data_IF_645344902348
#
_entry.id   IF_645344902348
#
_cell.length_a   1.000
_cell.length_b   1.000
_cell.length_c   1.000
_cell.angle_alpha   90.00
_cell.angle_beta   90.00
_cell.angle_gamma   90.00
#
_symmetry.space_group_name_H-M   'P 1'
#
loop_
_entity.id
_entity.type
_entity.pdbx_description
1 polymer ?
#
# COMPACT_ATOMS: atom_id res chain seq x y z
N UNK A 1 -21.94 -7.09 70.10
CA UNK A 1 -22.44 -5.80 69.35
C UNK A 1 -22.77 -6.28 68.29
N UNK A 2 -24.25 -6.51 67.81
CA UNK A 2 -24.68 -6.75 66.71
C UNK A 2 -24.98 -5.85 66.14
N UNK A 3 -24.49 -5.62 64.70
CA UNK A 3 -24.50 -4.40 63.66
C UNK A 3 -25.86 -4.61 62.97
N UNK A 4 -26.87 -4.15 62.98
CA UNK A 4 -28.48 -4.24 62.43
C UNK A 4 -27.81 -3.47 60.98
N UNK A 5 -28.16 -4.05 59.92
CA UNK A 5 -27.87 -3.56 58.46
C UNK A 5 -29.09 -3.16 58.01
N UNK A 6 -29.79 -2.07 58.06
CA UNK A 6 -31.04 -2.00 57.35
C UNK A 6 -30.93 -1.78 56.00
N UNK A 7 -31.98 -3.11 55.19
CA UNK A 7 -31.82 -3.10 53.97
C UNK A 7 -32.92 -1.42 53.02
N UNK A 8 -32.10 -1.20 52.65
CA UNK A 8 -32.15 0.54 51.56
C UNK A 8 -33.33 -0.06 50.74
N UNK A 9 -34.66 0.29 50.71
CA UNK A 9 -35.69 -0.24 50.07
C UNK A 9 -35.73 1.07 48.99
N UNK A 10 -35.20 1.44 48.20
CA UNK A 10 -35.39 2.77 47.57
C UNK A 10 -36.01 2.54 46.17
N UNK A 11 -37.07 3.44 46.38
CA UNK A 11 -38.65 3.54 45.46
C UNK A 11 -37.46 3.69 44.27
N UNK A 12 -38.52 2.85 42.94
CA UNK A 12 -38.26 3.25 41.58
C UNK A 12 -38.49 4.91 41.38
N UNK A 13 -37.63 5.48 41.21
CA UNK A 13 -38.13 7.02 40.09
C UNK A 13 -39.25 6.94 39.36
N UNK A 14 -40.12 7.89 39.36
CA UNK A 14 -41.45 7.89 38.72
C UNK A 14 -40.95 7.92 37.68
N UNK A 15 -41.57 7.67 36.26
CA UNK A 15 -40.85 6.94 34.43
C UNK A 15 -41.24 8.41 33.98
N UNK A 16 -40.42 9.43 33.51
CA UNK A 16 -40.87 10.56 33.22
C UNK A 16 -42.30 10.48 31.99
N UNK A 17 -43.04 10.43 32.25
CA UNK A 17 -44.15 11.30 31.21
C UNK A 17 -43.25 11.38 29.82
N UNK A 18 -43.86 9.88 28.98
CA UNK A 18 -43.07 10.96 27.58
C UNK A 18 -44.19 12.05 27.22
N UNK A 19 -43.47 13.01 26.78
CA UNK A 19 -43.78 14.26 26.12
C UNK A 19 -43.81 14.22 24.88
N UNK A 20 -45.03 13.84 24.47
CA UNK A 20 -45.96 14.03 22.98
C UNK A 20 -45.26 14.57 22.30
N UNK A 21 -44.51 14.58 21.36
CA UNK A 21 -44.18 15.12 20.08
C UNK A 21 -44.94 15.94 19.10
N UNK A 22 -45.31 17.36 20.06
CA UNK A 22 -46.46 17.98 19.31
C UNK A 22 -45.50 18.08 17.34
N UNK A 23 -46.29 17.69 16.99
CA UNK A 23 -46.03 18.42 15.14
C UNK A 23 -46.63 19.29 15.10
N UNK A 24 -45.56 20.30 15.44
CA UNK A 24 -45.79 21.74 15.18
C UNK A 24 -46.10 21.51 13.07
N UNK A 25 -46.98 21.75 12.98
CA UNK A 25 -47.12 22.35 11.77
C UNK A 25 -46.08 23.28 11.01
N UNK A 26 -45.60 22.81 10.29
CA UNK A 26 -44.36 23.26 9.54
C UNK A 26 -44.87 24.87 9.17
N UNK A 27 -44.22 25.79 9.69
CA UNK A 27 -45.22 27.14 8.73
C UNK A 27 -44.94 27.01 7.39
N UNK A 28 -46.47 27.40 7.12
CA UNK A 28 -46.48 27.98 5.65
C UNK A 28 -45.60 28.64 4.73
N UNK A 29 -44.72 28.42 4.17
CA UNK A 29 -43.49 28.94 3.26
C UNK A 29 -44.49 30.04 2.76
N UNK A 30 -43.30 31.16 2.87
CA UNK A 30 -43.87 32.69 2.22
C UNK A 30 -43.20 33.13 1.02
N UNK A 31 -43.61 34.06 0.50
CA UNK A 31 -43.39 34.80 -0.95
C UNK A 31 -41.56 34.74 -0.01
N UNK A 32 -41.63 35.74 0.78
CA UNK A 32 -40.20 35.62 1.00
C UNK A 32 -38.78 34.31 1.76
N UNK A 33 -39.02 33.52 1.82
CA UNK A 33 -39.12 32.03 1.94
C UNK A 33 -38.79 31.19 0.55
N UNK A 34 -39.47 31.45 -0.21
CA UNK A 34 -39.12 30.87 -1.56
C UNK A 34 -37.80 31.72 -2.17
N UNK A 35 -37.63 33.33 -1.81
CA UNK A 35 -36.60 33.96 -2.55
C UNK A 35 -35.80 33.64 -1.73
N UNK A 36 -35.29 33.88 -0.55
CA UNK A 36 -34.07 32.79 0.36
C UNK A 36 -33.93 31.50 0.04
N UNK A 37 -34.37 30.68 -0.27
CA UNK A 37 -34.06 29.31 -0.51
C UNK A 37 -33.93 29.44 -1.97
N UNK A 38 -34.41 30.16 -2.74
CA UNK A 38 -34.05 30.16 -3.96
C UNK A 38 -32.25 30.78 -4.60
N UNK A 39 -32.01 32.02 -3.53
CA UNK A 39 -31.17 32.46 -3.45
C UNK A 39 -30.03 31.77 -3.03
N UNK A 40 -29.74 31.39 -1.75
CA UNK A 40 -28.96 30.03 -1.22
C UNK A 40 -28.89 29.28 -2.08
N UNK A 41 -29.55 28.31 -2.64
CA UNK A 41 -29.90 27.15 -4.05
C UNK A 41 -28.68 27.95 -5.33
N UNK A 42 -29.26 28.54 -5.82
CA UNK A 42 -28.11 29.49 -6.65
C UNK A 42 -26.82 30.05 -5.86
N UNK A 43 -26.59 30.47 -4.93
CA UNK A 43 -25.55 30.75 -4.33
C UNK A 43 -24.78 29.19 -3.97
N UNK A 44 -25.13 28.41 -3.95
CA UNK A 44 -24.45 27.09 -3.46
C UNK A 44 -24.09 26.10 -4.54
N UNK A 45 -24.76 26.25 -5.69
CA UNK A 45 -24.48 26.01 -7.14
C UNK A 45 -23.10 26.78 -7.98
N UNK A 46 -23.31 28.04 -7.46
CA UNK A 46 -22.36 28.90 -7.88
C UNK A 46 -21.34 28.61 -7.53
N UNK A 47 -21.20 28.50 -5.99
CA UNK A 47 -20.16 27.97 -5.54
C UNK A 47 -19.33 26.74 -5.25
N UNK A 48 -19.80 26.01 -5.41
CA UNK A 48 -19.76 24.31 -6.34
C UNK A 48 -19.23 24.23 -7.51
N UNK A 49 -19.54 24.93 -8.63
CA UNK A 49 -19.05 25.38 -9.79
C UNK A 49 -17.54 25.69 -9.54
N UNK A 50 -17.32 26.92 -8.88
CA UNK A 50 -16.21 27.33 -8.89
C UNK A 50 -14.98 26.82 -8.01
N UNK A 51 -15.64 25.88 -6.94
CA UNK A 51 -14.72 25.18 -6.01
C UNK A 51 -14.31 23.82 -6.79
N UNK A 52 -15.14 23.84 -7.70
CA UNK A 52 -14.89 22.30 -8.12
C UNK A 52 -13.74 21.95 -8.90
N UNK A 53 -13.91 23.02 -10.19
CA UNK A 53 -11.74 23.34 -10.66
C UNK A 53 -10.71 23.19 -10.13
N UNK A 54 -11.11 23.56 -8.42
CA UNK A 54 -9.89 23.80 -7.44
C UNK A 54 -9.51 22.55 -7.03
N UNK A 55 -10.59 21.93 -6.54
CA UNK A 55 -10.58 20.55 -6.29
C UNK A 55 -9.79 19.64 -7.52
N UNK A 56 -10.34 19.57 -8.45
CA UNK A 56 -10.11 18.97 -9.75
C UNK A 56 -8.95 19.45 -10.34
N UNK A 57 -7.74 20.24 -9.78
CA UNK A 57 -6.79 20.27 -10.34
C UNK A 57 -5.68 19.77 -9.46
N UNK A 58 -6.47 18.94 -7.92
CA UNK A 58 -5.41 18.17 -7.34
C UNK A 58 -5.35 16.54 -8.20
N UNK A 59 -5.65 16.27 -8.57
CA UNK A 59 -6.02 15.50 -9.76
C UNK A 59 -4.46 15.41 -10.61
N UNK A 60 -4.22 14.35 -10.46
CA UNK A 60 -2.77 13.85 -11.30
C UNK A 60 -3.26 14.06 -13.20
N UNK A 61 -2.53 14.89 -13.52
CA UNK A 61 -2.42 15.35 -14.83
C UNK A 61 -2.77 13.91 -15.69
N UNK A 62 -3.03 14.32 -17.00
CA UNK A 62 -3.10 13.33 -18.10
C UNK A 62 -1.90 12.70 -18.43
N UNK A 63 -0.55 13.35 -18.52
CA UNK A 63 0.56 12.95 -18.88
C UNK A 63 0.96 11.87 -17.62
N UNK A 64 0.96 12.33 -16.60
CA UNK A 64 1.17 11.67 -15.03
C UNK A 64 0.34 10.07 -14.81
N UNK A 65 -0.86 10.18 -15.56
CA UNK A 65 -1.38 8.85 -16.29
C UNK A 65 -1.04 8.02 -16.93
N UNK A 66 -0.44 8.80 -18.15
CA UNK A 66 -0.30 8.04 -19.35
C UNK A 66 1.51 7.15 -18.63
N UNK A 67 2.02 7.99 -18.18
CA UNK A 67 3.59 7.18 -17.60
C UNK A 67 3.00 6.52 -16.37
N UNK A 68 1.88 5.91 -16.00
CA UNK A 68 1.59 5.00 -14.60
C UNK A 68 2.28 3.62 -15.11
N UNK A 69 1.54 3.33 -16.06
CA UNK A 69 2.51 1.93 -16.83
C UNK A 69 3.68 2.17 -17.36
N UNK A 70 4.85 1.27 -17.37
CA UNK A 70 5.62 1.13 -18.25
C UNK A 70 6.18 -0.43 -18.54
N UNK A 71 6.82 -0.85 -20.14
CA UNK A 71 6.98 -2.32 -20.27
C UNK A 71 8.49 -2.20 -20.25
N UNK A 72 9.35 -2.87 -20.01
CA UNK A 72 10.19 -3.29 -20.25
C UNK A 72 10.83 -4.51 -20.50
N UNK A 73 11.91 -4.55 -21.37
CA UNK A 73 12.04 -5.56 -22.06
C UNK A 73 13.17 -6.53 -21.06
N UNK A 74 13.14 -7.72 -20.77
CA UNK A 74 13.95 -8.24 -20.14
C UNK A 74 14.80 -9.66 -20.72
N UNK A 75 14.71 -9.86 -22.14
CA UNK A 75 15.06 -10.96 -22.71
C UNK A 75 16.40 -10.89 -22.81
N UNK A 76 17.50 -9.60 -22.62
CA UNK A 76 18.77 -10.03 -22.08
C UNK A 76 19.34 -10.35 -20.64
N UNK A 77 17.94 -10.12 -19.69
CA UNK A 77 18.31 -10.70 -18.26
C UNK A 77 18.67 -12.14 -17.87
N UNK A 78 19.98 -12.12 -17.62
CA UNK A 78 20.35 -13.85 -17.21
C UNK A 78 20.09 -13.86 -15.99
N UNK A 79 19.97 -15.11 -15.50
CA UNK A 79 20.43 -15.43 -14.05
C UNK A 79 21.30 -14.89 -13.21
N UNK A 80 21.31 -14.70 -11.86
CA UNK A 80 22.67 -13.63 -11.96
C UNK A 80 22.42 -12.06 -12.03
N UNK A 81 21.92 -11.45 -12.66
CA UNK A 81 22.21 -10.30 -13.20
C UNK A 81 20.53 -9.26 -12.60
N UNK A 82 21.15 -8.11 -12.80
CA UNK A 82 20.18 -6.86 -12.17
C UNK A 82 20.20 -6.14 -13.03
N UNK A 83 19.05 -5.07 -14.02
CA UNK A 83 18.75 -4.42 -14.21
C UNK A 83 17.77 -3.07 -13.48
N UNK A 84 18.01 -1.97 -13.70
CA UNK A 84 17.62 -0.80 -12.86
C UNK A 84 16.26 0.16 -13.77
N UNK A 85 15.29 0.25 -13.36
CA UNK A 85 14.47 1.17 -14.50
C UNK A 85 13.74 2.14 -13.07
N UNK A 86 13.49 3.52 -13.87
CA UNK A 86 13.28 4.70 -13.59
C UNK A 86 11.56 4.49 -13.87
N UNK A 87 10.59 4.06 -13.05
CA UNK A 87 9.05 4.21 -12.96
C UNK A 87 8.61 5.11 -12.15
N UNK A 88 7.76 6.18 -12.42
CA UNK A 88 7.29 7.38 -11.70
C UNK A 88 8.45 8.17 -10.66
N UNK A 89 9.49 8.01 -11.04
CA UNK A 89 10.41 9.00 -10.64
C UNK A 89 11.33 8.02 -9.58
N UNK A 90 10.83 6.80 -9.56
CA UNK A 90 11.59 6.07 -8.51
C UNK A 90 12.42 4.60 -9.28
N UNK A 91 13.48 4.28 -8.51
CA UNK A 91 13.95 3.10 -9.48
C UNK A 91 13.35 1.73 -8.44
N UNK A 92 13.61 1.29 -10.10
CA UNK A 92 13.07 -0.23 -9.50
C UNK A 92 13.99 -1.42 -10.45
N UNK A 93 14.01 -2.10 -9.19
CA UNK A 93 15.09 -3.67 -9.17
C UNK A 93 14.21 -4.48 -10.27
N UNK A 94 14.78 -5.26 -11.32
CA UNK A 94 14.15 -6.52 -11.36
C UNK A 94 15.52 -7.11 -11.76
N UNK A 95 15.64 -8.50 -11.04
CA UNK A 95 16.59 -9.59 -11.26
C UNK A 95 15.87 -10.67 -11.57
N UNK A 96 16.90 -11.35 -12.21
CA UNK A 96 16.98 -12.69 -12.18
C UNK A 96 17.50 -13.37 -11.51
N UNK A 97 17.20 -13.84 -10.15
CA UNK A 97 17.81 -15.05 -9.57
C UNK A 97 18.50 -15.77 -9.50
N UNK A 98 19.47 -16.76 -8.94
CA UNK A 98 20.59 -17.71 -9.26
C UNK A 98 19.35 -19.01 -8.23
N UNK A 99 19.69 -19.94 -8.61
CA UNK A 99 19.02 -21.11 -7.79
C UNK A 99 19.54 -20.96 -6.77
N UNK A 100 20.95 -20.54 -6.26
CA UNK A 100 21.38 -20.57 -5.12
C UNK A 100 20.81 -19.72 -4.32
N UNK A 101 20.87 -18.56 -4.63
CA UNK A 101 19.88 -16.91 -3.92
C UNK A 101 18.33 -17.23 -3.74
N UNK A 102 17.23 -18.22 -4.57
CA UNK A 102 16.64 -18.85 -4.16
C UNK A 102 16.09 -19.55 -3.05
N UNK A 103 17.34 -20.93 -3.28
CA UNK A 103 17.29 -21.44 -2.29
C UNK A 103 17.74 -20.67 -0.42
N UNK A 104 18.90 -19.56 -1.20
CA UNK A 104 19.06 -19.20 0.36
C UNK A 104 18.08 -18.47 1.30
N UNK A 105 17.03 -17.70 0.05
CA UNK A 105 15.85 -17.02 0.90
C UNK A 105 14.65 -17.69 1.19
N UNK A 106 14.48 -18.98 0.02
CA UNK A 106 13.65 -20.05 1.26
C UNK A 106 14.23 -20.69 2.83
N UNK A 107 15.69 -20.72 2.64
CA UNK A 107 15.86 -21.39 4.35
C UNK A 107 16.22 -20.53 5.30
N UNK A 108 15.24 -19.02 5.02
CA UNK A 108 15.42 -18.17 6.36
C UNK A 108 13.51 -18.17 6.53
N UNK A 109 13.43 -18.63 7.98
CA UNK A 109 11.87 -18.42 8.46
C UNK A 109 10.91 -17.07 8.16
N UNK A 110 10.03 -17.26 7.92
CA UNK A 110 9.60 -16.41 8.10
C UNK A 110 9.40 -15.39 9.48
N UNK A 111 8.80 -16.24 10.15
CA UNK A 111 8.85 -15.91 11.79
C UNK A 111 10.25 -14.84 12.35
N UNK A 112 11.94 -15.32 11.67
CA UNK A 112 12.63 -14.91 11.93
C UNK A 112 13.14 -13.20 11.15
N UNK A 113 12.23 -12.96 10.48
CA UNK A 113 12.31 -11.67 9.49
C UNK A 113 11.74 -10.25 10.58
N UNK A 114 12.70 -9.23 10.51
CA UNK A 114 11.72 -8.17 10.62
C UNK A 114 10.86 -7.98 10.14
N UNK A 115 10.75 -7.73 9.40
CA UNK A 115 9.14 -7.77 8.92
C UNK A 115 8.60 -8.75 8.08
N UNK A 116 7.50 -9.89 8.39
CA UNK A 116 7.12 -10.62 8.20
C UNK A 116 6.11 -10.90 6.81
N UNK A 117 5.55 -9.34 6.56
CA UNK A 117 5.05 -8.85 5.60
C UNK A 117 5.22 -9.22 4.54
N UNK A 118 4.68 -9.90 3.21
CA UNK A 118 5.48 -9.91 2.24
C UNK A 118 5.61 -8.38 0.97
N UNK A 119 4.78 -7.13 1.68
CA UNK A 119 4.58 -5.49 0.92
C UNK A 119 4.75 -5.93 -0.39
N UNK A 120 3.56 -6.87 -1.22
CA UNK A 120 3.69 -7.07 -2.47
C UNK A 120 2.38 -6.88 -2.96
N UNK A 121 2.02 -5.60 -3.69
CA UNK A 121 1.16 -5.16 -4.33
C UNK A 121 0.28 -5.79 -5.42
N UNK A 122 1.21 -7.19 -5.99
CA UNK A 122 0.20 -8.08 -7.20
C UNK A 122 -0.28 -9.26 -5.94
N UNK A 123 -0.40 -9.18 -4.58
CA UNK A 123 -1.20 -10.27 -3.71
C UNK A 123 -2.36 -9.80 -3.67
N UNK A 124 -3.71 -10.71 -2.85
CA UNK A 124 -4.73 -10.21 -2.51
C UNK A 124 -4.73 -9.62 -1.64
N UNK A 125 -3.81 -9.73 -0.50
CA UNK A 125 -3.26 -9.35 0.84
C UNK A 125 -1.80 -8.93 0.46
N UNK A 126 -1.24 -8.03 0.23
CA UNK A 126 -0.25 -6.73 0.20
C UNK A 126 0.76 -7.71 0.99
N UNK A 127 -0.15 -7.79 2.83
CA UNK A 127 1.07 -7.81 3.77
C UNK A 127 1.08 -9.70 4.16
N UNK A 128 0.74 -10.65 3.27
CA UNK A 128 0.59 -12.03 3.45
C UNK A 128 1.93 -12.09 3.94
N UNK A 129 2.10 -13.42 4.51
CA UNK A 129 3.61 -14.02 4.85
C UNK A 129 4.95 -13.17 3.60
N UNK A 130 6.01 -12.91 3.67
CA UNK A 130 7.21 -13.01 3.37
C UNK A 130 8.15 -14.30 3.07
N UNK A 131 7.16 -15.38 2.54
CA UNK A 131 8.17 -16.23 2.12
C UNK A 131 8.41 -15.39 0.23
N UNK A 132 9.34 -16.77 0.31
CA UNK A 132 10.13 -16.29 -1.29
C UNK A 132 9.45 -16.20 -2.56
N UNK A 133 8.02 -17.16 -2.43
CA UNK A 133 6.93 -17.33 -3.38
C UNK A 133 6.17 -15.69 -3.53
N UNK A 134 5.94 -15.38 -2.30
CA UNK A 134 5.04 -14.10 -2.05
C UNK A 134 5.79 -12.93 -2.40
N UNK A 135 7.30 -13.13 -2.15
CA UNK A 135 7.88 -11.91 -3.11
C UNK A 135 8.21 -12.23 -4.48
N UNK A 136 8.37 -12.83 -5.32
CA UNK A 136 8.72 -13.27 -6.38
C UNK A 136 7.47 -12.97 -7.35
N UNK A 137 7.68 -12.77 -8.69
CA UNK A 137 6.67 -12.50 -9.93
C UNK A 137 6.77 -13.82 -10.56
N UNK A 138 5.59 -14.25 -11.07
CA UNK A 138 5.59 -15.73 -11.67
C UNK A 138 6.69 -15.74 -13.17
N UNK A 139 6.88 -17.09 -13.03
CA UNK A 139 7.61 -17.00 -14.96
C UNK A 139 6.50 -16.39 -15.53
N UNK A 140 7.22 -16.15 -16.98
CA UNK A 140 6.06 -16.20 -17.88
C UNK A 140 5.94 -17.64 -18.76
N UNK A 141 5.00 -17.72 -19.00
CA UNK A 141 4.18 -19.07 -19.58
C UNK A 141 4.98 -19.85 -20.18
N UNK A 142 5.36 -21.21 -20.29
CA UNK A 142 6.12 -22.15 -20.97
C UNK A 142 7.67 -21.97 -20.66
N UNK A 143 8.22 -20.81 -19.86
CA UNK A 143 9.66 -20.72 -18.81
C UNK A 143 10.08 -22.18 -18.21
N UNK A 144 11.41 -22.24 -18.70
CA UNK A 144 12.14 -23.28 -18.42
C UNK A 144 12.86 -23.03 -16.56
N UNK A 145 12.68 -21.48 -15.90
CA UNK A 145 13.21 -21.10 -15.29
C UNK A 145 13.06 -21.48 -13.99
N UNK A 146 13.06 -21.64 -13.07
CA UNK A 146 12.71 -21.88 -11.20
C UNK A 146 11.51 -21.03 -10.93
N UNK A 147 11.18 -21.34 -10.38
CA UNK A 147 10.03 -20.38 -9.88
C UNK A 147 10.83 -19.86 -8.53
N UNK A 148 10.41 -18.39 -8.62
CA UNK A 148 11.62 -17.46 -7.72
C UNK A 148 12.51 -16.84 -8.83
N UNK A 149 13.02 -17.32 -10.15
CA UNK A 149 13.90 -16.29 -10.44
C UNK A 149 13.86 -14.85 -10.85
N UNK A 150 12.24 -14.61 -10.93
CA UNK A 150 11.88 -13.26 -11.02
C UNK A 150 11.58 -12.07 -10.21
N UNK A 151 12.47 -10.81 -9.68
CA UNK A 151 12.19 -10.50 -8.65
C UNK A 151 12.11 -9.38 -9.00
N UNK A 152 11.05 -8.23 -8.99
CA UNK A 152 10.82 -6.90 -9.45
C UNK A 152 10.11 -6.09 -7.99
N UNK A 153 10.96 -5.34 -7.49
CA UNK A 153 10.96 -4.61 -6.22
C UNK A 153 11.60 -3.03 -6.24
N UNK A 154 11.02 -2.28 -5.55
CA UNK A 154 11.05 -0.80 -4.99
C UNK A 154 12.88 -0.78 -5.25
N UNK A 155 13.62 -0.05 -5.86
CA UNK A 155 14.98 0.00 -5.21
C UNK A 155 15.41 1.75 -4.46
N UNK A 156 13.97 1.53 -3.15
CA UNK A 156 13.74 2.29 -2.49
C UNK A 156 13.81 1.93 -1.07
N UNK A 157 14.77 2.38 0.16
CA UNK A 157 15.14 2.14 1.18
C UNK A 157 13.92 2.66 2.12
N UNK A 158 13.24 1.08 2.39
CA UNK A 158 12.00 2.12 3.73
C UNK A 158 12.47 2.72 5.06
N UNK A 159 13.89 3.19 5.40
CA UNK A 159 14.31 3.95 5.82
C UNK A 159 13.47 5.32 5.69
N UNK A 160 14.25 5.70 4.69
CA UNK A 160 14.64 7.37 4.41
C UNK A 160 15.32 7.60 3.14
N UNK A 161 14.50 6.37 2.28
CA UNK A 161 14.24 6.67 0.84
C UNK A 161 15.77 6.56 -0.56
N UNK A 162 17.20 6.23 0.47
CA UNK A 162 17.88 5.95 -0.65
C UNK A 162 18.08 4.65 -1.22
N UNK A 163 18.57 4.82 -2.25
CA UNK A 163 18.79 4.10 -3.50
C UNK A 163 19.47 2.84 -2.59
N UNK A 164 19.54 1.18 -2.13
CA UNK A 164 20.38 0.50 -1.62
C UNK A 164 21.25 -0.23 -2.67
N UNK A 165 22.67 -0.82 -2.64
CA UNK A 165 23.11 -0.98 -3.77
C UNK A 165 23.15 -2.88 -3.91
N UNK A 166 23.05 -3.58 -4.97
CA UNK A 166 22.91 -4.57 -5.02
C UNK A 166 24.16 -5.14 -4.84
N UNK A 167 24.14 -7.08 -4.78
CA UNK A 167 24.70 -7.67 -4.35
C UNK A 167 25.86 -7.30 -3.49
N UNK A 168 25.23 -7.02 -2.70
CA UNK A 168 26.17 -6.00 -1.59
C UNK A 168 25.28 -6.53 -0.15
N UNK A 169 26.20 -6.24 0.84
CA UNK A 169 25.67 -6.69 2.58
C UNK A 169 25.85 -8.33 2.82
N UNK A 170 25.43 -8.51 4.30
CA UNK A 170 25.80 -9.69 4.53
C UNK A 170 25.03 -10.78 4.38
N UNK A 171 24.20 -10.75 3.65
CA UNK A 171 22.55 -11.60 3.12
C UNK A 171 22.96 -12.08 1.92
N UNK A 172 23.70 -11.10 0.43
CA UNK A 172 23.71 -11.49 -0.46
C UNK A 172 22.69 -10.64 -1.30
N UNK A 173 21.94 -9.82 -0.80
CA UNK A 173 20.85 -8.88 -1.57
C UNK A 173 20.97 -7.52 -1.83
N UNK A 174 20.70 -7.06 -0.98
CA UNK A 174 20.95 -5.33 -1.21
C UNK A 174 21.65 -4.75 0.58
N UNK A 175 22.20 -3.55 -0.07
CA UNK A 175 23.08 -3.12 1.28
C UNK A 175 22.75 -1.24 1.04
N UNK A 176 22.21 -0.91 2.23
CA UNK A 176 21.89 0.72 1.70
C UNK A 176 22.62 1.23 3.04
N UNK A 177 23.67 1.90 1.78
CA UNK A 177 25.24 2.52 2.57
C UNK A 177 24.68 3.63 3.71
N UNK A 178 23.65 4.70 3.72
CA UNK A 178 23.06 5.23 4.23
C UNK A 178 22.77 5.39 5.86
N UNK A 179 22.43 4.09 6.18
CA UNK A 179 22.45 3.73 7.86
C UNK A 179 22.76 2.22 8.03
N UNK A 180 22.93 2.11 6.97
CA UNK A 180 23.00 0.34 7.63
C UNK A 180 22.06 -0.67 7.39
N UNK A 181 21.11 -0.45 6.54
CA UNK A 181 20.35 -1.54 6.31
C UNK A 181 20.98 -2.77 5.12
N UNK A 182 20.63 -3.84 5.90
CA UNK A 182 20.69 -5.15 5.13
C UNK A 182 19.47 -6.42 4.54
N UNK A 183 19.59 -6.21 3.05
CA UNK A 183 17.95 -6.79 2.78
C UNK A 183 18.76 -8.39 2.12
N UNK A 184 18.06 -9.33 1.94
CA UNK A 184 18.67 -10.75 1.42
C UNK A 184 18.17 -10.64 0.09
N UNK A 185 18.63 -11.52 -0.83
CA UNK A 185 18.42 -12.43 -2.07
C UNK A 185 16.82 -12.05 -2.16
N UNK A 186 15.64 -11.94 -1.51
CA UNK A 186 14.32 -11.38 -1.52
C UNK A 186 14.27 -10.31 -1.61
N UNK A 187 14.60 -9.33 -1.04
CA UNK A 187 14.58 -7.96 -0.66
C UNK A 187 13.63 -7.90 0.64
N UNK A 188 13.92 -9.01 1.42
CA UNK A 188 13.40 -8.56 2.78
C UNK A 188 14.51 -8.11 4.05
N UNK A 189 13.98 -7.07 4.48
CA UNK A 189 14.87 -6.69 5.91
C UNK A 189 15.40 -7.71 6.65
N UNK A 190 16.57 -7.65 7.09
CA UNK A 190 17.49 -8.69 7.78
C UNK A 190 18.12 -7.88 8.78
N UNK A 191 18.29 -6.82 8.87
CA UNK A 191 19.27 -6.02 9.43
C UNK A 191 18.94 -4.63 9.68
N UNK A 192 19.18 -3.59 10.02
CA UNK A 192 19.22 -1.83 10.34
C UNK A 192 17.71 -1.17 10.16
N UNK A 193 18.18 -0.03 10.46
CA UNK A 193 16.93 0.31 10.80
C UNK A 193 15.45 0.73 9.46
N UNK A 194 15.58 0.56 8.48
CA UNK A 194 14.56 -0.17 7.59
C UNK A 194 13.87 -0.97 8.34
N UNK A 195 12.08 -0.67 8.58
CA UNK A 195 11.20 -1.04 9.20
C UNK A 195 10.53 -1.92 8.09
N UNK A 196 10.43 -1.88 7.17
CA UNK A 196 10.03 -3.25 5.90
C UNK A 196 10.68 -3.54 5.17
N UNK A 197 10.25 -4.76 4.39
CA UNK A 197 10.35 -5.07 3.32
C UNK A 197 10.58 -4.22 1.82
N UNK A 198 11.57 -4.48 1.02
CA UNK A 198 11.62 -3.51 -0.14
C UNK A 198 10.03 -3.65 -0.92
N UNK A 199 9.45 -2.42 -0.93
CA UNK A 199 7.99 -2.92 -2.38
C UNK A 199 8.09 -3.75 -2.95
N UNK A 200 7.35 -4.71 -3.10
CA UNK A 200 7.15 -5.24 -4.58
C UNK A 200 5.76 -4.48 -5.59
N UNK A 201 6.34 -3.60 -6.52
CA UNK A 201 5.28 -2.90 -6.99
C UNK A 201 4.16 -3.79 -7.80
N UNK A 202 3.00 -3.39 -8.53
CA UNK A 202 2.09 -4.11 -9.41
C UNK A 202 3.53 -4.40 -10.57
N UNK A 203 3.30 -5.67 -11.12
CA UNK A 203 4.00 -6.26 -12.36
C UNK A 203 3.78 -7.41 -12.83
N UNK A 204 3.66 -7.37 -14.39
CA UNK A 204 3.51 -8.67 -14.68
C UNK A 204 4.16 -9.05 -15.82
N UNK A 205 4.12 -10.57 -16.63
CA UNK A 205 4.93 -10.25 -17.87
C UNK A 205 3.58 -10.25 -18.67
N UNK A 206 3.70 -9.44 -20.02
CA UNK A 206 3.02 -9.56 -20.89
C UNK A 206 2.94 -10.25 -22.06
N UNK A 207 4.35 -10.74 -22.01
CA UNK A 207 4.98 -11.66 -22.79
C UNK A 207 5.75 -12.44 -22.59
N UNK A 208 6.95 -13.26 -22.89
CA UNK A 208 7.86 -14.35 -22.77
C UNK A 208 9.36 -13.49 -22.20
N UNK A 209 8.99 -12.20 -22.75
CA UNK A 209 10.44 -11.36 -22.45
C UNK A 209 10.17 -9.80 -22.12
N UNK A 210 9.09 -9.40 -21.47
CA UNK A 210 8.47 -7.94 -20.95
C UNK A 210 7.82 -8.12 -20.32
N UNK A 211 8.29 -7.52 -19.28
CA UNK A 211 7.40 -7.17 -17.94
C UNK A 211 6.72 -6.07 -18.59
N UNK A 212 5.29 -5.29 -18.01
CA UNK A 212 4.45 -4.55 -17.71
C UNK A 212 4.40 -4.01 -15.82
N UNK A 213 5.45 -3.20 -15.51
CA UNK A 213 4.86 -2.37 -14.36
C UNK A 213 4.08 -1.56 -14.33
N UNK A 214 2.91 -1.37 -13.11
CA UNK A 214 1.79 -0.20 -12.98
C UNK A 214 0.44 -1.33 -13.54
#
# INVERSE_FOLDING_TARGET
>A
MRVLVEPWAGRPAPIPREVPLSHTEAPKGTRRDFIYYATAGAGAVVTGAAVWPLVNQMNPSADVQALSSIRVDVAGVTPGTQITVLWQGKPVFIRARTEEEIAAAREVPVEELVDPGANNANLADADAPATDENRTLPNPEGSELPVGTWLVQMGVCTHLGCVPLGESGDFGGWFCPCHGSHYDTAGRIRRGPAPRNLPVPVAAFVDAATIELG
#
